data_IF_760458118146
#
_entry.id   IF_760458118146
#
_cell.length_a   1.000
_cell.length_b   1.000
_cell.length_c   1.000
_cell.angle_alpha   90.00
_cell.angle_beta   90.00
_cell.angle_gamma   90.00
#
_symmetry.space_group_name_H-M   'P 1'
#
loop_
_entity.id
_entity.type
_entity.pdbx_description
1 polymer ?
#
# COMPACT_ATOMS: atom_id res chain seq x y z
N UNK A 1 -4.48 3.77 2.27
CA UNK A 1 -3.98 4.52 0.89
C UNK A 1 -2.06 3.39 0.91
N UNK A 2 -1.30 3.28 1.36
CA UNK A 2 -0.23 2.96 0.80
C UNK A 2 -0.66 1.02 0.32
N UNK A 3 -1.46 0.45 0.84
CA UNK A 3 -1.65 -0.86 0.87
C UNK A 3 -2.61 -0.90 -0.41
N UNK A 4 -3.73 0.21 -0.76
CA UNK A 4 -4.36 0.08 -1.74
C UNK A 4 -4.35 0.95 -3.11
N UNK A 5 -2.58 1.94 -2.78
CA UNK A 5 -2.27 2.39 -4.14
C UNK A 5 -1.45 1.65 -4.91
N UNK A 6 -0.61 0.33 -4.52
CA UNK A 6 -0.20 -0.75 -5.31
C UNK A 6 -0.91 -1.57 -5.98
N UNK A 7 -2.35 -2.22 -5.41
CA UNK A 7 -3.61 -2.77 -5.53
C UNK A 7 -3.91 -2.44 -6.86
N UNK A 8 -4.54 -0.89 -6.66
CA UNK A 8 -4.61 0.06 -8.05
C UNK A 8 -4.01 0.21 -9.37
N UNK A 9 -2.41 -0.19 -9.24
CA UNK A 9 -2.15 0.06 -10.41
C UNK A 9 -1.85 -1.62 -10.74
N UNK A 10 -1.66 -2.15 -10.14
CA UNK A 10 -2.14 -3.52 -10.84
C UNK A 10 -3.36 -3.89 -11.35
N UNK A 11 -4.71 -3.24 -10.74
CA UNK A 11 -5.89 -3.91 -11.23
C UNK A 11 -5.31 -2.44 -12.86
N UNK A 12 -5.03 -2.07 -12.65
CA UNK A 12 -4.79 -1.00 -13.85
C UNK A 12 -3.96 -1.95 -15.16
N UNK A 13 -3.32 -2.97 -14.86
CA UNK A 13 -2.54 -4.07 -15.96
C UNK A 13 -3.36 -4.53 -16.19
N UNK A 14 -4.45 -5.22 -15.56
CA UNK A 14 -5.30 -6.36 -15.85
C UNK A 14 -6.47 -5.32 -16.89
N UNK A 15 -6.84 -4.66 -16.69
CA UNK A 15 -7.67 -3.37 -18.10
C UNK A 15 -7.13 -3.02 -19.02
N UNK A 16 -5.77 -2.86 -19.01
CA UNK A 16 -4.94 -2.53 -19.83
C UNK A 16 -4.60 -3.49 -20.96
N UNK A 17 -4.38 -4.99 -20.30
CA UNK A 17 -3.96 -5.88 -21.02
C UNK A 17 -5.64 -6.56 -21.72
N UNK A 18 -6.72 -6.42 -20.86
CA UNK A 18 -7.93 -6.46 -21.27
C UNK A 18 -8.08 -5.57 -22.54
N UNK A 19 -8.45 -4.43 -22.73
CA UNK A 19 -8.13 -3.52 -24.03
C UNK A 19 -7.33 -4.23 -24.98
N UNK A 20 -6.30 -4.07 -24.93
CA UNK A 20 -5.02 -5.08 -25.56
C UNK A 20 -5.68 -5.97 -26.04
N UNK A 21 -6.36 -6.80 -25.23
CA UNK A 21 -6.33 -8.51 -26.30
C UNK A 21 -8.00 -8.14 -27.34
N UNK A 22 -9.29 -7.47 -26.89
CA UNK A 22 -9.74 -7.04 -27.29
C UNK A 22 -9.71 -6.32 -28.40
N UNK A 23 -8.94 -5.17 -28.29
CA UNK A 23 -8.88 -4.91 -29.97
C UNK A 23 -7.51 -5.55 -30.63
N UNK A 24 -6.67 -6.53 -30.20
CA UNK A 24 -6.22 -7.56 -31.29
C UNK A 24 -7.95 -8.39 -31.99
N UNK A 25 -8.82 -8.99 -30.74
CA UNK A 25 -9.59 -9.94 -31.64
C UNK A 25 -10.34 -9.43 -33.03
N UNK A 26 -10.43 -7.65 -33.28
CA UNK A 26 -11.25 -7.32 -33.97
C UNK A 26 -10.44 -6.62 -35.00
N UNK A 27 -9.11 -6.99 -34.93
CA UNK A 27 -8.55 -6.70 -36.18
C UNK A 27 -7.55 -7.32 -37.03
N UNK A 28 -7.19 -7.21 -38.34
CA UNK A 28 -6.94 -8.33 -39.32
C UNK A 28 -4.95 -8.87 -38.88
N UNK A 29 -4.83 -9.62 -39.00
CA UNK A 29 -3.28 -10.28 -38.38
C UNK A 29 -2.41 -10.11 -38.67
N UNK A 30 -2.28 -8.98 -39.36
CA UNK A 30 -1.03 -7.74 -39.86
C UNK A 30 -0.92 -6.27 -38.59
N UNK A 31 -1.80 -6.24 -38.53
CA UNK A 31 -1.79 -5.06 -36.98
C UNK A 31 -1.66 -5.85 -35.94
N UNK A 32 -2.07 -6.83 -35.22
CA UNK A 32 -2.02 -7.27 -34.15
C UNK A 32 -1.18 -7.58 -33.20
N UNK A 33 0.15 -7.29 -33.71
CA UNK A 33 1.33 -6.82 -32.85
C UNK A 33 1.33 -5.03 -32.51
N UNK A 34 1.22 -4.30 -33.25
CA UNK A 34 1.15 -2.79 -32.94
C UNK A 34 0.42 -2.66 -31.71
N UNK A 35 -1.14 -3.14 -32.16
CA UNK A 35 -1.60 -2.88 -30.96
C UNK A 35 -1.69 -3.66 -29.66
N UNK A 36 -1.16 -4.50 -29.70
CA UNK A 36 -1.15 -5.40 -28.69
C UNK A 36 0.44 -4.47 -27.85
N UNK A 37 0.99 -4.11 -28.16
CA UNK A 37 2.41 -3.49 -27.39
C UNK A 37 1.25 -2.12 -27.20
N UNK A 38 1.04 -1.82 -27.35
CA UNK A 38 0.20 -0.13 -27.08
C UNK A 38 -0.36 -0.85 -26.21
N UNK A 39 -1.14 -1.64 -25.82
CA UNK A 39 -2.24 -2.08 -24.21
C UNK A 39 -0.91 -2.45 -23.40
N UNK A 40 0.04 -3.25 -23.64
CA UNK A 40 0.85 -3.54 -22.28
C UNK A 40 1.51 -2.10 -21.96
N UNK A 41 2.09 -1.32 -22.96
CA UNK A 41 2.81 0.15 -22.23
C UNK A 41 1.77 0.16 -21.10
N UNK A 42 0.63 0.57 -21.51
CA UNK A 42 -0.61 1.51 -20.97
C UNK A 42 0.09 0.83 -19.61
N UNK A 43 -0.38 -0.35 -19.52
CA UNK A 43 -0.96 -1.35 -18.01
C UNK A 43 0.56 -1.11 -17.37
N UNK A 44 1.71 -1.23 -18.34
CA UNK A 44 3.14 -0.29 -17.52
C UNK A 44 2.83 0.74 -16.88
N UNK A 45 2.84 1.46 -17.55
CA UNK A 45 2.53 2.72 -16.66
C UNK A 45 1.90 3.01 -15.86
N UNK A 46 0.50 2.56 -15.96
CA UNK A 46 -0.01 2.78 -14.77
C UNK A 46 0.09 2.19 -12.92
N UNK A 47 0.59 0.87 -13.85
CA UNK A 47 1.72 0.58 -12.69
C UNK A 47 2.51 1.07 -11.71
N UNK A 48 3.48 1.73 -12.61
CA UNK A 48 4.43 2.74 -12.34
C UNK A 48 4.04 3.79 -11.54
N UNK A 49 2.76 4.52 -11.76
CA UNK A 49 1.93 5.43 -11.30
C UNK A 49 1.64 4.79 -9.58
N UNK A 50 1.01 3.89 -10.04
CA UNK A 50 0.43 3.25 -8.48
C UNK A 50 1.49 3.09 -7.35
N UNK A 51 3.09 2.33 -7.41
CA UNK A 51 4.15 2.61 -6.91
C UNK A 51 4.48 3.71 -6.73
N UNK A 52 4.91 4.28 -7.85
CA UNK A 52 5.16 5.82 -7.35
C UNK A 52 3.93 6.80 -6.44
N UNK A 53 2.94 6.52 -6.16
CA UNK A 53 2.12 7.32 -4.94
C UNK A 53 2.45 6.18 -3.79
N UNK A 54 2.46 4.74 -4.22
CA UNK A 54 2.25 3.84 -2.73
C UNK A 54 3.41 3.67 -1.97
N UNK A 55 5.19 4.01 -2.75
CA UNK A 55 5.80 3.76 -1.45
C UNK A 55 6.49 5.29 -0.77
N UNK A 56 5.82 6.47 -1.72
CA UNK A 56 6.13 7.35 -0.26
C UNK A 56 4.88 7.25 0.73
N UNK A 57 3.51 7.00 0.43
CA UNK A 57 2.66 6.50 1.34
C UNK A 57 2.97 5.78 2.13
N UNK A 58 3.91 4.80 2.26
CA UNK A 58 4.35 3.73 3.49
C UNK A 58 5.77 4.24 3.96
N UNK A 59 5.98 5.17 3.26
CA UNK A 59 7.48 5.75 4.11
C UNK A 59 6.91 6.83 5.04
N UNK A 60 5.73 7.21 4.56
CA UNK A 60 4.68 8.51 5.40
C UNK A 60 4.82 7.93 6.86
N UNK A 61 3.68 6.54 6.28
CA UNK A 61 3.16 5.51 7.51
C UNK A 61 4.12 5.04 8.57
N UNK A 62 4.43 4.42 8.13
CA UNK A 62 5.89 3.87 8.56
C UNK A 62 6.50 4.87 9.81
N UNK A 63 6.57 6.40 9.37
CA UNK A 63 7.45 7.00 10.12
C UNK A 63 6.21 7.57 11.37
N UNK A 64 4.79 7.76 11.04
CA UNK A 64 3.87 7.86 11.62
C UNK A 64 4.15 7.12 12.98
N UNK A 65 4.04 5.79 12.64
CA UNK A 65 3.93 4.47 13.38
C UNK A 65 5.09 4.50 14.59
N UNK A 66 6.10 4.86 13.80
CA UNK A 66 6.94 4.61 14.75
C UNK A 66 6.81 5.61 16.17
N UNK A 67 6.36 6.75 15.43
CA UNK A 67 6.18 8.02 16.41
C UNK A 67 5.00 7.33 17.34
N UNK A 68 4.23 6.99 16.94
CA UNK A 68 2.99 6.48 17.95
C UNK A 68 3.45 5.62 18.65
N UNK A 69 3.94 4.44 18.02
CA UNK A 69 4.59 3.42 19.00
C UNK A 69 5.38 4.10 20.33
N UNK A 70 6.12 4.80 19.68
CA UNK A 70 7.21 5.19 21.05
C UNK A 70 5.92 6.39 21.61
N UNK A 71 5.05 6.68 21.78
CA UNK A 71 4.22 7.63 22.72
C UNK A 71 3.39 6.19 23.13
N UNK A 72 2.86 5.18 22.73
CA UNK A 72 2.07 3.74 23.55
C UNK A 72 3.21 3.31 24.87
N UNK A 73 4.58 3.18 23.93
CA UNK A 73 5.63 2.13 24.88
C UNK A 73 5.56 3.40 26.83
N UNK A 74 5.67 4.46 26.05
CA UNK A 74 5.93 5.78 27.12
C UNK A 74 4.36 5.55 27.83
N UNK A 75 3.38 5.57 27.47
CA UNK A 75 1.95 5.32 28.29
C UNK A 75 2.02 3.84 28.94
N UNK A 76 2.84 2.99 28.13
CA UNK A 76 2.41 1.61 28.91
C UNK A 76 3.76 1.61 30.20
N UNK A 77 5.17 2.51 30.20
CA UNK A 77 6.09 2.11 31.24
C UNK A 77 4.68 3.10 32.29
N UNK A 78 4.71 4.51 31.79
CA UNK A 78 3.79 5.31 33.02
C UNK A 78 3.04 4.53 33.78
N UNK A 79 2.01 3.93 33.35
CA UNK A 79 1.22 3.19 33.90
C UNK A 79 1.20 2.08 34.68
N UNK A 80 2.87 1.14 34.38
CA UNK A 80 3.39 0.15 35.12
C UNK A 80 3.83 0.75 36.16
N UNK A 81 4.08 1.86 36.45
CA UNK A 81 5.13 2.77 37.81
C UNK A 81 3.57 2.94 38.22
N UNK A 82 2.85 3.45 38.04
CA UNK A 82 1.96 3.77 39.16
C UNK A 82 0.70 2.40 39.32
N UNK A 83 0.84 1.59 38.75
CA UNK A 83 0.67 0.18 39.15
C UNK A 83 1.51 -0.43 40.30
N UNK A 84 2.95 0.08 40.17
CA UNK A 84 3.60 -0.73 41.18
C UNK A 84 3.59 0.25 42.51
N UNK A 85 3.00 1.64 42.62
CA UNK A 85 2.88 2.61 43.80
C UNK A 85 1.67 2.18 43.76
N UNK A 86 0.43 1.53 43.08
CA UNK A 86 -0.46 1.44 43.87
C UNK A 86 -0.45 -0.10 44.48
N UNK A 87 -0.09 -0.76 44.22
CA UNK A 87 0.44 -2.25 44.64
C UNK A 87 1.24 -1.98 45.87
N UNK A 88 2.48 -1.27 45.85
CA UNK A 88 2.80 -0.57 47.24
C UNK A 88 2.27 0.00 48.46
N UNK A 89 1.18 0.64 47.87
CA UNK A 89 0.40 1.54 49.02
C UNK A 89 -0.68 0.39 49.03
N UNK A 90 -0.98 -0.88 48.32
CA UNK A 90 -2.23 -1.89 49.91
C UNK A 90 -1.61 -2.36 50.64
N UNK A 91 -1.96 -1.91 52.18
CA UNK A 91 -1.58 -2.29 53.52
C UNK A 91 -2.04 -4.06 53.53
N UNK A 92 -0.70 -4.87 53.45
CA UNK A 92 -0.99 -6.01 54.10
C UNK A 92 -2.37 -5.67 55.06
N UNK A 93 -3.44 -6.51 54.70
CA UNK A 93 -4.51 -7.16 56.15
C UNK A 93 -3.51 -8.33 56.16
#
# INVERSE_FOLDING_TARGET
IAVVAPMVGLLGTVFGMLIAFNAVSDQIAVVRPTVLVGGVNQAMITTAFGLLVGIPAMMFYAFFRSRASKLVSVLETASAELMMVLLSRRPKK
#
